data_IF_838348399349
#
_entry.id   IF_838348399349
#
_cell.length_a   1.000
_cell.length_b   1.000
_cell.length_c   1.000
_cell.angle_alpha   90.00
_cell.angle_beta   90.00
_cell.angle_gamma   90.00
#
_symmetry.space_group_name_H-M   'P 1'
#
loop_
_entity.id
_entity.type
_entity.pdbx_description
1 polymer ?
#
# COMPACT_ATOMS: atom_id res chain seq x y z
N UNK A 1 -36.73 -10.34 12.57
CA UNK A 1 -36.83 -8.85 13.47
C UNK A 1 -34.96 -8.54 13.30
N UNK A 2 -34.38 -8.14 12.25
CA UNK A 2 -32.62 -7.47 11.98
C UNK A 2 -32.71 -6.40 12.97
N UNK A 3 -32.56 -6.40 14.50
CA UNK A 3 -31.90 -5.03 15.19
C UNK A 3 -31.29 -4.28 14.17
N UNK A 4 -31.65 -3.20 14.00
CA UNK A 4 -30.68 -2.16 13.30
C UNK A 4 -29.59 -1.61 14.09
N UNK A 5 -28.39 -2.86 13.77
CA UNK A 5 -27.31 -2.28 14.72
C UNK A 5 -26.33 -1.34 14.58
N UNK A 6 -26.68 -0.10 14.31
CA UNK A 6 -26.60 1.35 13.86
C UNK A 6 -25.12 1.04 14.66
N UNK A 7 -23.56 1.25 13.64
CA UNK A 7 -22.51 1.03 14.04
C UNK A 7 -22.05 2.39 14.89
N UNK A 8 -21.34 1.98 15.65
CA UNK A 8 -20.56 3.02 16.75
C UNK A 8 -20.43 4.07 16.40
N UNK A 9 -20.42 4.97 17.23
CA UNK A 9 -19.75 6.10 16.76
C UNK A 9 -18.46 5.88 16.63
N UNK A 10 -17.60 6.24 15.81
CA UNK A 10 -15.53 5.98 16.42
C UNK A 10 -15.14 7.25 15.43
N UNK A 11 -15.59 8.16 15.65
CA UNK A 11 -14.73 9.44 15.00
C UNK A 11 -13.29 10.10 15.42
N UNK A 12 -13.63 9.73 17.19
CA UNK A 12 -12.21 10.01 17.80
C UNK A 12 -11.21 9.01 17.60
N UNK A 13 -11.81 7.94 17.94
CA UNK A 13 -11.10 6.44 17.42
C UNK A 13 -10.07 6.51 16.54
N UNK A 14 -10.78 7.14 14.91
CA UNK A 14 -10.31 6.78 14.01
C UNK A 14 -9.17 7.80 13.69
N UNK A 15 -9.72 9.21 14.47
CA UNK A 15 -8.46 10.52 14.15
C UNK A 15 -7.45 10.08 15.33
N UNK A 16 -7.69 8.82 16.59
CA UNK A 16 -6.23 8.58 17.09
C UNK A 16 -5.56 7.28 16.70
N UNK A 17 -6.34 6.53 15.83
CA UNK A 17 -5.88 5.96 15.04
C UNK A 17 -4.43 5.85 13.89
N UNK A 18 -5.41 6.89 13.21
CA UNK A 18 -4.32 8.06 12.41
C UNK A 18 -2.87 8.15 12.64
N UNK A 19 -3.56 9.34 13.89
CA UNK A 19 -2.12 9.93 14.46
C UNK A 19 -1.38 8.97 14.91
N UNK A 20 -1.34 7.42 15.91
CA UNK A 20 -0.74 6.54 16.15
C UNK A 20 -0.13 6.23 14.59
N UNK A 21 -0.81 6.13 13.35
CA UNK A 21 0.35 5.58 12.25
C UNK A 21 0.66 6.47 11.35
N UNK A 22 1.01 7.96 12.17
CA UNK A 22 1.87 8.81 11.55
C UNK A 22 3.40 8.93 12.27
N UNK A 23 3.60 10.12 11.40
CA UNK A 23 5.23 9.70 12.03
C UNK A 23 5.69 10.52 13.35
N UNK A 24 6.29 9.19 14.06
CA UNK A 24 6.39 9.72 15.63
C UNK A 24 7.45 10.46 16.06
N UNK A 25 6.70 12.41 16.17
CA UNK A 25 7.47 13.20 16.41
C UNK A 25 7.24 13.43 17.97
N UNK A 26 8.06 14.75 18.40
CA UNK A 26 7.16 15.26 19.99
C UNK A 26 5.84 15.98 19.75
N UNK A 27 5.37 15.99 19.19
CA UNK A 27 4.01 16.23 19.24
C UNK A 27 2.94 15.21 19.55
N UNK A 28 3.42 13.90 18.85
CA UNK A 28 2.82 12.96 19.07
C UNK A 28 3.10 12.34 20.86
N UNK A 29 4.15 12.32 21.22
CA UNK A 29 4.76 11.79 22.50
C UNK A 29 3.93 12.85 23.32
N UNK A 30 3.46 14.24 23.40
CA UNK A 30 2.83 15.03 24.21
C UNK A 30 1.62 14.60 24.24
N UNK A 31 0.86 13.70 23.20
CA UNK A 31 -0.53 13.69 23.14
C UNK A 31 -1.32 12.42 23.17
N UNK A 32 -0.49 11.50 23.18
CA UNK A 32 0.23 10.39 23.88
C UNK A 32 -1.40 9.77 24.80
N UNK A 33 -1.51 10.97 26.45
CA UNK A 33 -1.95 10.36 27.27
C UNK A 33 -3.56 10.92 26.98
N UNK A 34 -3.38 11.67 26.17
CA UNK A 34 -4.62 12.13 25.54
C UNK A 34 -5.84 11.32 24.69
N UNK A 35 -4.66 11.27 23.94
CA UNK A 35 -5.21 9.71 22.74
C UNK A 35 -5.94 8.49 23.65
N UNK A 36 -5.21 8.25 24.69
CA UNK A 36 -5.50 6.91 25.31
C UNK A 36 -6.73 7.35 25.96
N UNK A 37 -7.17 8.57 26.54
CA UNK A 37 -8.36 8.54 27.77
C UNK A 37 -9.66 8.99 26.43
N UNK A 38 -8.95 9.49 25.37
CA UNK A 38 -10.50 9.75 24.18
C UNK A 38 -10.53 8.15 23.34
N UNK A 39 -10.05 7.20 23.40
CA UNK A 39 -9.86 5.77 23.21
C UNK A 39 -10.85 5.27 24.26
N UNK A 40 -10.15 4.89 25.38
CA UNK A 40 -11.30 5.16 26.33
C UNK A 40 -13.15 5.52 27.04
N UNK A 41 -13.07 6.89 26.33
CA UNK A 41 -14.34 7.54 26.51
C UNK A 41 -15.17 6.91 25.35
N UNK A 42 -14.46 6.99 24.15
CA UNK A 42 -15.48 6.28 23.10
C UNK A 42 -15.62 5.07 22.73
N UNK A 43 -15.52 3.94 22.95
CA UNK A 43 -15.15 2.91 23.44
C UNK A 43 -15.63 2.26 22.03
N UNK A 44 -15.31 2.54 20.92
CA UNK A 44 -15.64 2.34 19.65
C UNK A 44 -15.09 0.61 19.33
N UNK A 45 -13.71 0.32 19.61
CA UNK A 45 -13.49 -0.86 19.67
C UNK A 45 -13.27 -1.95 20.54
N UNK A 46 -13.03 -3.34 20.78
CA UNK A 46 -13.43 -4.15 21.91
C UNK A 46 -12.06 -3.68 22.78
N UNK A 47 -12.87 -3.98 24.73
CA UNK A 47 -11.80 -4.25 25.24
C UNK A 47 -10.54 -4.78 25.34
N UNK A 48 -10.22 -5.67 24.38
CA UNK A 48 -8.69 -6.83 23.97
C UNK A 48 -8.40 -5.53 23.34
N UNK A 49 -9.00 -5.15 22.27
CA UNK A 49 -7.78 -4.12 21.39
C UNK A 49 -7.17 -3.23 21.99
N UNK A 50 -8.46 -2.31 22.88
CA UNK A 50 -7.95 -1.74 23.35
C UNK A 50 -6.81 -1.31 24.57
N UNK A 51 -7.02 -2.74 25.35
CA UNK A 51 -5.57 -3.37 26.04
C UNK A 51 -4.19 -3.27 25.09
N UNK A 52 -4.12 -3.85 23.37
CA UNK A 52 -3.02 -3.56 23.18
C UNK A 52 -3.03 -2.51 22.36
N UNK A 53 -3.84 -1.48 22.08
CA UNK A 53 -3.33 0.08 21.99
C UNK A 53 -3.11 0.93 23.51
N UNK A 54 -3.50 0.52 24.18
CA UNK A 54 -2.67 0.68 25.63
C UNK A 54 -1.05 0.20 25.56
N UNK A 55 -0.76 -0.93 25.32
CA UNK A 55 0.38 -1.30 24.98
C UNK A 55 1.48 -1.10 24.49
N UNK A 56 0.72 -0.46 23.02
CA UNK A 56 1.64 0.18 21.65
C UNK A 56 2.02 1.88 22.45
N UNK A 57 0.76 2.48 23.18
CA UNK A 57 1.14 3.54 23.58
C UNK A 57 2.33 3.69 24.67
N UNK A 58 2.20 2.94 25.34
CA UNK A 58 3.35 2.80 26.71
C UNK A 58 4.53 2.71 26.03
N UNK A 59 4.67 1.86 24.93
CA UNK A 59 5.83 1.78 24.25
C UNK A 59 6.24 2.80 23.65
N UNK A 60 5.44 3.54 23.01
CA UNK A 60 5.93 4.81 21.81
C UNK A 60 5.86 5.80 23.38
N UNK A 61 5.76 5.96 24.78
CA UNK A 61 6.13 6.91 25.72
C UNK A 61 7.28 6.40 25.73
N UNK A 62 7.71 5.36 26.42
CA UNK A 62 9.24 4.96 26.94
C UNK A 62 10.72 4.83 25.78
N UNK A 63 9.85 4.92 25.21
CA UNK A 63 10.81 4.40 23.86
C UNK A 63 11.47 5.83 23.72
N UNK A 64 13.20 6.20 23.44
CA UNK A 64 14.11 7.01 23.07
C UNK A 64 12.84 7.82 21.25
N UNK A 65 13.21 9.09 21.11
CA UNK A 65 12.43 9.28 20.19
C UNK A 65 12.99 9.19 19.08
N UNK A 66 14.08 9.36 19.07
CA UNK A 66 15.32 9.02 17.82
C UNK A 66 14.85 7.66 17.33
N UNK A 67 14.88 6.34 18.48
CA UNK A 67 14.64 5.24 17.90
C UNK A 67 13.35 5.17 17.31
N UNK A 68 12.27 5.80 17.91
CA UNK A 68 11.19 5.10 17.63
C UNK A 68 10.79 6.12 15.87
N UNK A 69 11.92 6.73 15.68
CA UNK A 69 11.44 7.51 14.19
C UNK A 69 12.32 5.92 13.32
N UNK A 70 13.87 5.78 13.71
CA UNK A 70 14.11 4.87 13.23
C UNK A 70 13.50 3.70 12.18
N UNK A 71 12.72 2.86 13.67
CA UNK A 71 11.84 1.94 13.38
C UNK A 71 10.51 2.03 12.68
N UNK A 72 10.53 3.46 12.74
CA UNK A 72 8.80 3.76 11.93
C UNK A 72 9.47 3.48 10.58
N UNK A 73 10.45 4.59 10.26
CA UNK A 73 10.91 4.04 8.66
C UNK A 73 11.65 2.82 8.28
N UNK A 74 11.96 1.89 9.18
CA UNK A 74 12.52 0.39 9.09
C UNK A 74 10.91 -0.10 8.80
N UNK A 75 9.80 0.16 9.38
CA UNK A 75 8.94 -0.85 9.37
C UNK A 75 8.09 -0.19 8.30
N UNK A 76 7.49 1.18 7.50
CA UNK A 76 7.00 1.73 7.06
C UNK A 76 7.72 1.89 5.65
N UNK A 77 8.43 2.83 5.94
CA UNK A 77 8.95 3.33 4.50
C UNK A 77 9.92 2.36 3.57
N UNK A 78 10.30 1.30 4.56
CA UNK A 78 11.63 0.53 3.49
C UNK A 78 10.50 -0.59 3.06
N UNK A 79 9.55 -1.45 3.79
CA UNK A 79 8.73 -2.41 3.55
C UNK A 79 7.55 -2.10 3.01
N UNK A 80 7.80 -2.73 1.97
CA UNK A 80 6.52 -2.28 0.32
C UNK A 80 5.10 -3.21 0.98
N UNK A 81 5.55 -4.49 1.74
CA UNK A 81 4.25 -4.83 2.42
C UNK A 81 3.58 -4.50 4.18
N UNK A 82 4.43 -3.54 4.40
CA UNK A 82 4.08 -2.19 5.48
C UNK A 82 3.76 -1.31 5.20
N UNK A 83 3.56 -0.30 4.06
CA UNK A 83 3.86 0.94 3.52
C UNK A 83 1.97 1.13 3.83
N UNK A 84 2.14 2.25 4.16
CA UNK A 84 0.75 3.22 4.49
C UNK A 84 -0.21 3.88 3.21
N UNK A 85 0.60 3.47 2.27
CA UNK A 85 0.28 4.24 0.72
C UNK A 85 -0.77 3.33 0.14
N UNK A 86 -2.21 3.23 0.51
CA UNK A 86 -2.63 1.95 0.30
C UNK A 86 -2.76 1.28 -1.19
N UNK A 87 -2.64 2.66 -2.08
CA UNK A 87 -2.70 2.44 -3.14
C UNK A 87 -1.37 1.20 -4.05
N UNK A 88 -0.28 1.37 -2.73
CA UNK A 88 0.98 0.50 -3.49
C UNK A 88 0.64 -0.91 -3.39
N UNK A 89 -0.62 -1.35 -2.53
CA UNK A 89 -1.11 -2.93 -2.18
C UNK A 89 -1.90 -3.08 -3.53
N UNK A 90 -2.50 -1.82 -4.26
CA UNK A 90 -3.96 -2.27 -5.06
C UNK A 90 -2.79 -1.87 -6.76
N UNK A 91 -2.46 -1.26 -6.91
CA UNK A 91 -2.15 -0.83 -7.81
C UNK A 91 -0.39 -0.73 -8.35
N UNK A 92 0.28 -1.15 -7.16
CA UNK A 92 2.19 -0.68 -7.61
C UNK A 92 2.60 0.15 -8.03
N UNK A 93 2.85 -0.03 -9.24
CA UNK A 93 3.55 0.98 -10.20
C UNK A 93 2.76 0.83 -11.49
N UNK A 94 1.90 0.67 -11.47
CA UNK A 94 0.52 0.69 -12.63
C UNK A 94 0.14 2.36 -13.22
N UNK A 95 -0.15 2.27 -14.21
CA UNK A 95 -0.49 3.74 -14.97
C UNK A 95 -1.96 4.12 -13.87
N UNK A 96 -2.71 3.10 -13.75
CA UNK A 96 -4.26 3.37 -12.84
C UNK A 96 -4.22 4.38 -11.84
N UNK A 97 -2.67 4.04 -11.06
CA UNK A 97 -2.75 4.62 -9.27
C UNK A 97 -2.99 6.54 -9.89
N UNK A 98 -2.59 6.56 -10.57
CA UNK A 98 -2.48 8.39 -10.82
C UNK A 98 -3.98 8.49 -10.82
N UNK A 99 -4.62 8.17 -11.91
CA UNK A 99 -6.44 8.15 -11.78
C UNK A 99 -7.08 8.11 -10.57
N UNK A 100 -6.74 7.12 -9.89
CA UNK A 100 -6.86 6.60 -8.79
C UNK A 100 -7.25 7.30 -7.40
N UNK A 101 -5.71 8.58 -7.62
CA UNK A 101 -5.28 8.96 -6.45
C UNK A 101 -6.05 10.42 -6.56
N UNK A 102 -6.46 11.28 -7.90
CA UNK A 102 -7.33 12.11 -8.05
C UNK A 102 -8.66 11.71 -7.79
N UNK A 103 -8.81 10.70 -8.28
CA UNK A 103 -10.80 10.61 -7.78
C UNK A 103 -10.90 10.05 -5.80
N UNK A 104 -9.90 9.85 -5.33
CA UNK A 104 -9.78 9.60 -3.82
C UNK A 104 -9.91 11.24 -3.82
N UNK A 105 -8.53 12.42 -3.81
CA UNK A 105 -8.48 13.68 -3.79
C UNK A 105 -9.99 14.33 -4.23
N UNK A 106 -10.69 13.86 -5.33
CA UNK A 106 -11.91 14.43 -5.36
C UNK A 106 -13.33 14.17 -4.61
N UNK A 107 -13.09 12.78 -3.94
CA UNK A 107 -14.11 12.22 -3.02
C UNK A 107 -14.06 13.40 -1.85
N UNK A 108 -12.72 13.44 -1.73
CA UNK A 108 -12.37 14.14 -0.15
C UNK A 108 -12.91 16.00 -0.23
N UNK A 109 -12.76 16.27 -1.93
CA UNK A 109 -13.41 17.74 -1.76
C UNK A 109 -14.53 17.96 -1.97
N UNK A 110 -15.27 17.06 -2.26
CA UNK A 110 -16.88 16.81 -2.19
C UNK A 110 -16.95 17.07 -0.74
N UNK A 111 -16.45 16.42 0.57
CA UNK A 111 -16.57 16.31 1.39
C UNK A 111 -16.30 17.77 2.27
N UNK A 112 -15.55 18.72 1.91
CA UNK A 112 -14.89 19.70 2.16
C UNK A 112 -13.89 19.80 2.76
N UNK A 113 -13.23 18.64 2.46
CA UNK A 113 -11.94 18.37 3.36
C UNK A 113 -10.48 18.58 1.75
N UNK A 114 -9.67 19.11 1.99
CA UNK A 114 -8.41 19.39 1.48
C UNK A 114 -7.17 19.09 1.36
N UNK A 115 -6.36 18.21 1.14
CA UNK A 115 -5.23 17.89 1.20
C UNK A 115 -4.05 19.14 1.53
N UNK A 116 -3.21 19.31 2.54
CA UNK A 116 -2.08 19.95 1.99
C UNK A 116 -0.74 19.95 1.24
N UNK A 117 0.04 20.57 0.88
CA UNK A 117 1.06 20.35 0.06
C UNK A 117 1.80 19.41 0.38
N UNK A 118 1.89 18.51 -0.95
CA UNK A 118 2.82 17.35 -0.69
C UNK A 118 1.88 16.27 0.17
N UNK A 119 0.63 16.25 0.78
CA UNK A 119 0.09 14.93 1.20
C UNK A 119 -0.14 14.11 0.20
N UNK A 120 -0.73 12.60 0.36
CA UNK A 120 -0.57 11.92 -0.50
C UNK A 120 -2.51 11.27 0.06
N UNK A 121 -3.33 11.33 -1.01
CA UNK A 121 -4.70 10.89 -0.32
C UNK A 121 -4.83 9.62 -0.42
N UNK A 122 -4.26 8.88 -0.59
CA UNK A 122 -3.72 6.87 -0.33
C UNK A 122 -3.11 7.32 0.85
N UNK A 123 -2.56 7.44 1.52
CA UNK A 123 -2.00 7.63 3.24
C UNK A 123 -2.67 7.47 4.20
N UNK A 124 -2.50 6.50 4.62
CA UNK A 124 -3.78 5.81 5.43
C UNK A 124 -4.30 6.68 6.88
N UNK A 125 -3.04 7.85 7.29
CA UNK A 125 -3.85 8.88 8.38
C UNK A 125 -4.69 9.67 7.47
N UNK A 126 -4.65 9.81 6.15
CA UNK A 126 -5.27 11.00 5.72
C UNK A 126 -6.56 10.55 5.68
N UNK A 127 -6.71 9.28 5.30
CA UNK A 127 -8.05 8.08 4.58
C UNK A 127 -8.50 8.40 5.87
N UNK A 128 -7.88 8.03 7.19
CA UNK A 128 -8.36 7.34 8.69
C UNK A 128 -9.68 9.25 9.17
N UNK A 129 -8.60 10.08 8.95
CA UNK A 129 -8.89 11.60 9.24
C UNK A 129 -10.31 12.04 8.29
N UNK A 130 -10.12 11.50 6.76
CA UNK A 130 -11.63 11.62 5.97
C UNK A 130 -12.83 10.96 6.69
N UNK A 131 -12.26 9.70 7.29
CA UNK A 131 -13.22 8.52 7.29
C UNK A 131 -13.92 8.78 8.95
N UNK A 132 -13.23 9.65 10.02
CA UNK A 132 -13.69 10.59 10.95
C UNK A 132 -14.52 11.20 10.53
N UNK A 133 -15.02 11.83 10.10
CA UNK A 133 -15.89 13.01 9.28
C UNK A 133 -17.08 12.74 8.71
N UNK A 134 -16.89 11.21 8.25
CA UNK A 134 -18.30 10.59 7.85
C UNK A 134 -19.71 10.21 9.08
N UNK A 135 -20.61 10.39 8.71
CA UNK A 135 -21.92 9.57 9.49
C UNK A 135 -20.95 8.00 9.21
N UNK A 136 -21.70 7.27 10.97
CA UNK A 136 -20.86 6.39 11.30
C UNK A 136 -21.12 5.14 10.02
N UNK A 137 -22.58 4.97 9.77
CA UNK A 137 -22.63 3.63 8.76
C UNK A 137 -21.53 4.33 7.31
N UNK A 138 -21.82 5.76 7.35
CA UNK A 138 -20.97 5.41 5.79
C UNK A 138 -18.95 5.49 6.04
N UNK A 139 -18.65 6.16 7.36
CA UNK A 139 -17.50 5.56 7.44
C UNK A 139 -17.28 3.93 8.19
N UNK A 140 -18.28 3.45 8.25
CA UNK A 140 -18.05 1.56 8.58
C UNK A 140 -17.89 1.06 6.89
N UNK A 141 -18.91 1.83 6.27
CA UNK A 141 -18.98 1.39 4.60
C UNK A 141 -17.51 1.40 3.80
N UNK A 142 -17.19 2.77 4.13
CA UNK A 142 -15.72 2.91 3.56
C UNK A 142 -14.62 2.13 4.07
N UNK A 143 -14.72 1.94 5.60
CA UNK A 143 -13.59 1.12 5.62
C UNK A 143 -13.59 -0.06 4.93
N UNK A 144 -14.49 -0.73 4.81
CA UNK A 144 -14.89 -2.24 4.70
C UNK A 144 -14.29 -2.35 2.98
N UNK A 145 -14.47 -1.55 2.36
CA UNK A 145 -14.06 -1.61 1.28
C UNK A 145 -13.18 -1.97 0.94
N UNK A 146 -11.89 -1.10 1.96
CA UNK A 146 -10.43 -1.15 1.97
C UNK A 146 -9.96 -2.43 2.88
N UNK A 147 -11.21 -3.12 3.79
CA UNK A 147 -10.39 -4.09 4.64
C UNK A 147 -9.67 -4.96 3.91
N UNK A 148 -9.74 -5.62 2.74
CA UNK A 148 -8.81 -6.43 2.34
C UNK A 148 -6.92 -6.28 2.29
N UNK A 149 -7.08 -4.58 2.31
CA UNK A 149 -6.13 -4.19 2.44
C UNK A 149 -5.11 -3.87 3.89
N UNK A 150 -6.26 -3.24 4.83
CA UNK A 150 -5.64 -3.69 6.35
C UNK A 150 -5.20 -5.18 6.61
N UNK A 151 -5.99 -6.13 6.15
CA UNK A 151 -5.91 -7.18 6.23
C UNK A 151 -4.23 -7.63 5.68
N UNK A 152 -3.85 -7.49 4.94
CA UNK A 152 -2.58 -7.31 3.75
C UNK A 152 -1.79 -7.12 4.95
N UNK A 153 -1.59 -5.39 5.24
CA UNK A 153 -1.09 -4.88 6.12
C UNK A 153 -0.98 -5.40 7.36
N UNK A 154 -2.06 -6.06 8.10
CA UNK A 154 -1.80 -6.85 9.54
C UNK A 154 -1.07 -7.54 9.25
N UNK A 155 -1.14 -8.60 8.66
CA UNK A 155 -0.76 -9.48 8.62
C UNK A 155 0.92 -9.78 8.40
N UNK A 156 1.15 -8.56 7.63
CA UNK A 156 2.52 -8.37 7.65
C UNK A 156 3.47 -7.83 8.51
N UNK A 157 2.63 -6.68 9.36
CA UNK A 157 2.90 -6.26 10.59
C UNK A 157 3.23 -7.42 11.58
N UNK A 158 2.14 -8.62 11.71
CA UNK A 158 2.02 -9.96 12.42
C UNK A 158 3.48 -10.61 12.32
N UNK A 159 3.65 -10.82 11.00
CA UNK A 159 4.81 -11.65 10.95
C UNK A 159 6.24 -10.97 11.38
N UNK A 160 6.19 -9.37 11.29
CA UNK A 160 7.58 -9.05 11.67
C UNK A 160 7.07 -8.78 13.54
N UNK A 161 6.17 -9.09 14.49
CA UNK A 161 6.23 -8.98 15.29
C UNK A 161 5.67 -7.46 16.30
N UNK A 162 5.19 -6.77 14.83
CA UNK A 162 5.10 -5.58 15.16
C UNK A 162 4.01 -4.90 16.28
N UNK A 163 4.34 -3.92 17.19
CA UNK A 163 2.88 -3.77 18.11
C UNK A 163 1.96 -3.15 16.93
N UNK A 164 2.23 -2.49 16.30
CA UNK A 164 1.67 -1.81 15.15
C UNK A 164 0.39 -2.39 14.62
N UNK A 165 0.51 -3.82 14.63
CA UNK A 165 -0.48 -4.64 14.12
C UNK A 165 -1.84 -4.24 15.27
N UNK A 166 -1.35 -4.23 16.17
CA UNK A 166 -3.27 -3.42 17.07
C UNK A 166 -3.43 -2.50 16.70
N UNK A 167 -3.11 -1.85 15.72
CA UNK A 167 -3.70 -0.24 14.79
C UNK A 167 -4.70 -0.90 13.81
N UNK A 168 -4.58 -2.05 12.72
CA UNK A 168 -4.65 -2.24 11.75
C UNK A 168 -6.17 -3.58 12.32
N UNK A 169 -5.68 -4.26 13.45
CA UNK A 169 -6.68 -4.77 13.82
C UNK A 169 -7.84 -4.51 14.47
N UNK A 170 -7.62 -2.57 14.69
CA UNK A 170 -8.52 -1.98 15.39
C UNK A 170 -9.49 -1.52 14.04
N UNK A 171 -8.93 -0.85 12.83
CA UNK A 171 -9.56 -0.48 11.36
C UNK A 171 -10.34 -1.94 11.24
N UNK A 172 -9.78 -2.92 11.45
CA UNK A 172 -10.59 -4.12 10.83
C UNK A 172 -12.19 -4.09 11.74
N UNK A 173 -11.93 -4.20 13.12
CA UNK A 173 -13.10 -4.58 14.24
C UNK A 173 -13.89 -3.24 13.37
N UNK A 174 -13.86 -2.02 12.88
CA UNK A 174 -14.36 -0.68 12.95
C UNK A 174 -14.94 -1.19 11.70
N UNK A 175 -14.62 -1.56 10.62
CA UNK A 175 -14.88 -1.98 9.54
C UNK A 175 -15.83 -3.34 9.34
N UNK A 176 -15.88 -3.85 10.27
CA UNK A 176 -16.76 -5.12 11.13
C UNK A 176 -16.42 -6.08 10.41
N UNK A 177 -14.98 -6.40 9.88
CA UNK A 177 -14.46 -7.66 10.02
C UNK A 177 -13.80 -7.79 11.20
N UNK A 178 -13.43 -9.37 10.78
CA UNK A 178 -12.61 -10.37 11.83
C UNK A 178 -11.18 -9.97 11.19
N UNK A 179 -10.21 -9.60 12.71
CA UNK A 179 -8.61 -9.54 12.24
C UNK A 179 -8.56 -11.05 12.52
N UNK A 180 -7.86 -11.61 11.17
CA UNK A 180 -7.64 -13.04 11.44
C UNK A 180 -6.24 -12.62 10.24
N UNK A 181 -5.04 -13.77 10.88
CA UNK A 181 -4.12 -13.70 9.98
C UNK A 181 -4.03 -14.29 9.21
N UNK A 182 -4.12 -13.20 7.41
CA UNK A 182 -4.02 -13.91 6.38
C UNK A 182 -2.55 -14.65 5.88
N UNK A 183 -2.44 -15.48 5.47
CA UNK A 183 -1.49 -16.23 4.70
C UNK A 183 -0.76 -15.61 3.96
N UNK A 184 0.40 -14.91 3.78
CA UNK A 184 0.40 -13.55 2.83
C UNK A 184 1.73 -14.71 2.25
N UNK A 185 1.77 -15.00 0.76
CA UNK A 185 3.16 -15.39 0.63
C UNK A 185 4.45 -14.84 0.80
N UNK A 186 5.58 -15.47 1.36
CA UNK A 186 6.71 -14.74 1.42
C UNK A 186 7.07 -13.91 0.35
N UNK A 187 7.31 -12.66 1.17
CA UNK A 187 8.23 -11.38 0.36
C UNK A 187 9.25 -11.89 -0.63
N UNK A 188 9.38 -11.92 -1.94
CA UNK A 188 10.12 -12.45 -2.84
C UNK A 188 11.50 -11.46 -2.26
N UNK A 189 12.98 -11.86 -1.89
CA UNK A 189 13.76 -10.68 -1.70
C UNK A 189 13.93 -9.89 -2.80
N UNK A 190 14.14 -8.36 -2.39
CA UNK A 190 14.61 -7.17 -3.46
C UNK A 190 15.28 -7.69 -4.81
N UNK A 191 16.58 -8.16 -4.34
CA UNK A 191 17.58 -8.39 -5.09
C UNK A 191 17.10 -9.64 -6.15
N UNK A 192 15.83 -10.60 -5.64
CA UNK A 192 15.48 -11.71 -6.62
C UNK A 192 14.71 -11.09 -7.30
N UNK A 193 13.84 -10.00 -7.73
CA UNK A 193 12.94 -8.74 -8.40
C UNK A 193 13.85 -8.03 -9.18
N UNK A 194 15.51 -8.04 -8.48
CA UNK A 194 16.41 -7.12 -9.57
C UNK A 194 17.25 -7.93 -10.50
N UNK A 195 16.85 -9.37 -10.34
CA UNK A 195 17.53 -10.29 -11.37
C UNK A 195 17.18 -10.13 -12.68
N UNK A 196 18.40 -9.05 -13.07
CA UNK A 196 18.30 -9.53 -14.75
C UNK A 196 18.03 -10.53 -15.61
N UNK A 197 17.19 -10.58 -16.51
CA UNK A 197 17.16 -11.50 -17.43
C UNK A 197 18.57 -12.14 -17.66
N UNK A 198 18.47 -13.96 -17.59
CA UNK A 198 19.98 -14.12 -18.16
C UNK A 198 19.98 -13.59 -19.20
N UNK A 199 20.65 -13.09 -19.80
CA UNK A 199 20.96 -12.35 -21.62
C UNK A 199 21.15 -13.46 -22.25
N UNK A 200 21.87 -13.73 -21.61
CA UNK A 200 22.48 -14.98 -22.56
C UNK A 200 22.23 -16.67 -22.96
N UNK A 201 21.17 -16.84 -22.24
CA UNK A 201 20.28 -18.16 -22.29
C UNK A 201 19.35 -18.80 -23.04
N UNK A 202 19.24 -17.86 -24.15
CA UNK A 202 18.68 -18.23 -25.62
C UNK A 202 19.51 -18.65 -26.71
N UNK A 203 21.14 -18.19 -26.43
CA UNK A 203 22.20 -18.77 -27.58
C UNK A 203 22.27 -20.06 -27.47
N UNK A 204 21.55 -20.34 -28.04
CA UNK A 204 21.83 -22.09 -28.29
C UNK A 204 22.86 -21.91 -29.09
N UNK A 205 23.86 -22.92 -28.53
CA UNK A 205 25.35 -23.27 -29.39
C UNK A 205 25.29 -24.15 -29.97
N UNK A 206 24.02 -24.55 -30.73
CA UNK A 206 23.66 -25.00 -31.31
C UNK A 206 23.45 -24.61 -32.92
N UNK A 207 24.44 -23.49 -33.44
CA UNK A 207 24.85 -22.25 -34.47
C UNK A 207 25.99 -21.80 -34.64
N UNK A 208 26.30 -21.81 -32.99
CA UNK A 208 27.94 -21.09 -32.89
C UNK A 208 29.09 -21.83 -33.86
N UNK A 209 29.70 -21.42 -35.24
CA UNK A 209 30.72 -22.29 -35.47
C UNK A 209 31.48 -22.19 -34.62
N UNK A 210 32.79 -22.97 -34.69
CA UNK A 210 34.30 -23.06 -33.85
C UNK A 210 34.82 -22.14 -34.87
N UNK A 211 35.63 -21.34 -34.29
CA UNK A 211 36.71 -20.15 -34.91
C UNK A 211 37.59 -21.40 -35.79
N UNK A 212 37.82 -22.57 -35.68
CA UNK A 212 38.44 -23.61 -36.58
C UNK A 212 37.54 -23.79 -37.87
N UNK A 213 36.73 -23.95 -37.98
CA UNK A 213 36.29 -24.33 -39.43
C UNK A 213 36.06 -23.76 -40.28
N UNK A 214 36.51 -23.76 -41.38
CA UNK A 214 35.93 -22.72 -42.67
C UNK A 214 34.16 -22.92 -42.96
N UNK A 215 33.79 -21.78 -42.99
CA UNK A 215 32.56 -21.72 -43.58
C UNK A 215 32.20 -21.51 -44.78
N UNK A 216 31.63 -22.60 -45.88
CA UNK A 216 31.38 -21.88 -47.10
C UNK A 216 30.46 -20.76 -47.48
N UNK A 217 30.88 -19.53 -47.94
CA UNK A 217 30.18 -18.22 -48.29
C UNK A 217 29.33 -18.56 -49.36
N UNK A 218 27.75 -18.67 -49.03
CA UNK A 218 26.32 -19.27 -49.88
C UNK A 218 26.66 -17.37 -51.18
N UNK A 219 27.43 -17.46 -51.82
CA UNK A 219 27.22 -16.08 -53.08
C UNK A 219 25.72 -16.45 -53.53
N UNK A 220 24.20 -15.79 -52.80
CA UNK A 220 23.19 -16.00 -53.59
C UNK A 220 23.37 -14.79 -54.93
N UNK A 221 23.19 -15.22 -56.31
CA UNK A 221 23.29 -14.31 -57.47
C UNK A 221 22.29 -13.30 -57.48
N UNK A 222 22.14 -12.13 -57.38
CA UNK A 222 21.37 -11.08 -57.32
C UNK A 222 20.73 -11.13 -58.55
N UNK A 223 19.41 -11.73 -58.48
CA UNK A 223 18.34 -11.80 -59.94
C UNK A 223 17.97 -10.55 -60.16
N UNK A 224 18.42 -10.16 -61.33
CA UNK A 224 17.93 -9.11 -61.97
C UNK A 224 16.69 -8.55 -61.78
N UNK A 225 16.68 -7.32 -61.10
CA UNK A 225 15.28 -6.24 -61.37
C UNK A 225 14.78 -6.10 -62.58
N UNK A 226 13.57 -7.51 -62.83
CA UNK A 226 12.92 -6.74 -64.38
C UNK A 226 12.46 -5.17 -64.07
N UNK A 227 12.56 -4.81 -65.05
CA UNK A 227 12.02 -3.27 -65.15
C UNK A 227 11.09 -3.23 -65.85
N UNK A 228 9.92 -2.63 -64.93
CA UNK A 228 8.19 -2.39 -65.56
C UNK A 228 8.58 -1.39 -66.50
N UNK A 229 7.07 -1.57 -67.61
CA UNK A 229 7.49 -0.79 -68.64
C UNK A 229 6.48 0.14 -68.29
N UNK A 230 7.13 1.54 -68.25
CA UNK A 230 5.92 2.74 -68.36
C UNK A 230 4.59 2.69 -68.90
N UNK A 231 3.67 2.91 -68.86
CA UNK A 231 2.07 3.07 -69.50
C UNK A 231 2.22 4.32 -69.86
N UNK A 232 2.26 5.02 -70.88
CA UNK A 232 2.04 6.36 -71.13
C UNK A 232 0.85 6.76 -70.82
N UNK A 233 0.81 8.08 -71.02
CA UNK A 233 -0.21 9.31 -70.31
C UNK A 233 -0.57 9.35 -72.07
N UNK A 234 -2.18 8.77 -72.53
CA UNK A 234 -2.80 9.43 -73.67
C UNK A 234 -3.65 10.63 -73.44
N UNK A 235 -3.57 11.70 -73.60
CA UNK A 235 -4.66 13.41 -73.48
C UNK A 235 -5.47 12.36 -73.37
#
# INVERSE_FOLDING_TARGET
>A
MALFNNPPKASTSLRVLARLLGYPDGQLRSDLADMRYALHEERAVAPQRLAELDALIDLLQRKPLLELEADYVELFDRGRATSLHLFEHVHGDSRDRGPAMIDLAQTYGKAGMYLAEGEMPDFLPVVLEFTSTQPPREAREFLAEMAHIFHAIFAALQQRASPYACVLGALLELAGEKAQPVEIAAEEPIDAVWQEPVVFDGCSSKGQARPDQPHPIHIVPNAARKARPSQGVQT
#
